data_IF_430039168785
#
_entry.id   IF_430039168785
#
_cell.length_a   1.000
_cell.length_b   1.000
_cell.length_c   1.000
_cell.angle_alpha   90.00
_cell.angle_beta   90.00
_cell.angle_gamma   90.00
#
_symmetry.space_group_name_H-M   'P 1'
#
loop_
_entity.id
_entity.type
_entity.pdbx_description
1 polymer ?
#
# COMPACT_ATOMS: atom_id res chain seq x y z
N UNK A 1 5.15 -10.34 -12.67
CA UNK A 1 6.03 -9.48 -12.04
C UNK A 1 5.32 -8.85 -10.99
N UNK A 2 4.11 -9.13 -11.00
CA UNK A 2 3.00 -8.27 -9.94
C UNK A 2 3.74 -9.18 -8.43
N UNK A 3 3.94 -10.51 -8.55
CA UNK A 3 3.17 -10.66 -7.36
C UNK A 3 4.33 -11.13 -6.19
N UNK A 4 5.08 -9.67 -6.07
CA UNK A 4 6.02 -9.41 -4.98
C UNK A 4 5.40 -7.49 -4.20
N UNK A 5 3.96 -7.37 -5.09
CA UNK A 5 3.78 -6.49 -4.84
C UNK A 5 2.85 -6.52 -3.36
N UNK A 6 2.94 -5.32 -2.78
CA UNK A 6 2.40 -5.56 -1.37
C UNK A 6 3.35 -6.78 -0.20
N UNK A 7 4.47 -6.57 -0.49
CA UNK A 7 5.32 -7.74 0.40
C UNK A 7 6.56 -6.58 0.78
N UNK A 8 6.45 -6.57 2.54
CA UNK A 8 7.43 -5.55 2.71
C UNK A 8 9.03 -6.12 2.49
N UNK A 9 10.36 -5.54 2.93
CA UNK A 9 11.19 -5.63 2.86
C UNK A 9 11.66 -7.30 3.72
N UNK A 10 13.00 -7.83 3.62
CA UNK A 10 13.21 -8.63 4.71
C UNK A 10 13.19 -8.16 6.25
N UNK A 11 12.59 -9.03 6.83
CA UNK A 11 12.72 -8.41 8.34
C UNK A 11 12.02 -7.68 8.77
N UNK A 12 10.84 -7.12 7.75
CA UNK A 12 9.95 -5.77 8.13
C UNK A 12 8.61 -6.85 7.63
N UNK A 13 7.58 -5.66 8.64
CA UNK A 13 6.29 -6.11 8.56
C UNK A 13 5.09 -5.39 7.72
N UNK A 14 5.85 -4.37 7.23
CA UNK A 14 5.44 -3.32 6.77
C UNK A 14 4.96 -2.49 5.53
N UNK A 15 4.26 -2.04 4.84
CA UNK A 15 4.24 -1.75 3.70
C UNK A 15 3.24 -0.69 3.45
N UNK A 16 3.94 0.54 3.29
CA UNK A 16 4.13 2.20 3.16
C UNK A 16 2.58 2.04 1.93
N UNK A 17 1.38 2.50 2.05
CA UNK A 17 0.46 2.78 1.21
C UNK A 17 -0.14 4.26 1.97
N UNK A 18 -1.09 4.81 0.59
CA UNK A 18 -2.09 5.99 0.75
C UNK A 18 -3.17 5.69 0.98
N UNK A 19 -4.00 6.51 1.66
CA UNK A 19 -5.41 6.49 2.21
C UNK A 19 -5.79 7.79 1.21
N UNK A 20 -6.62 6.83 0.13
CA UNK A 20 -7.28 7.87 -1.22
C UNK A 20 -8.16 9.06 -0.20
N UNK A 21 -8.65 9.00 1.03
CA UNK A 21 -9.72 10.08 1.63
C UNK A 21 -8.67 11.25 1.95
N UNK A 22 -7.54 10.99 1.77
CA UNK A 22 -6.47 12.34 2.12
C UNK A 22 -5.89 12.66 0.94
N UNK A 23 -5.60 12.36 -0.43
CA UNK A 23 -5.07 12.27 -1.17
C UNK A 23 -6.27 12.29 -2.90
N UNK A 24 -5.21 12.17 -3.95
CA UNK A 24 -5.71 11.46 -4.90
C UNK A 24 -4.85 10.85 -6.28
N UNK A 25 -5.52 10.34 -6.46
CA UNK A 25 -5.03 9.21 -8.17
C UNK A 25 -3.37 10.27 -8.56
N UNK A 26 -3.29 11.43 -8.56
CA UNK A 26 -2.37 11.73 -9.51
C UNK A 26 -1.13 12.04 -8.26
N UNK A 27 -1.98 12.65 -7.24
CA UNK A 27 -1.04 12.46 -6.10
C UNK A 27 -0.12 11.10 -5.45
N UNK A 28 -0.93 10.14 -5.61
CA UNK A 28 -0.47 8.77 -5.52
C UNK A 28 0.68 8.25 -6.70
N UNK A 29 0.42 8.73 -7.85
CA UNK A 29 1.09 8.65 -9.22
C UNK A 29 2.51 9.72 -8.79
N UNK A 30 2.64 10.93 -8.79
CA UNK A 30 3.85 11.48 -8.51
C UNK A 30 4.63 11.15 -7.37
N UNK A 31 3.93 11.03 -6.34
CA UNK A 31 4.47 10.66 -4.78
C UNK A 31 5.02 8.95 -5.49
N UNK A 32 4.82 8.35 -5.54
CA UNK A 32 5.35 6.78 -5.91
C UNK A 32 6.93 6.77 -6.99
N UNK A 33 6.35 7.86 -8.04
CA UNK A 33 7.53 7.72 -8.96
C UNK A 33 8.44 8.89 -8.55
N UNK A 34 8.69 9.29 -7.68
CA UNK A 34 9.25 9.99 -7.17
C UNK A 34 10.42 9.47 -6.07
N UNK A 35 9.65 8.40 -5.44
CA UNK A 35 10.54 7.65 -4.50
C UNK A 35 11.30 6.83 -5.51
N UNK A 36 12.65 7.06 -4.93
CA UNK A 36 13.66 5.86 -5.61
C UNK A 36 13.75 4.70 -4.59
N UNK A 37 13.49 3.69 -4.90
CA UNK A 37 13.55 2.06 -4.45
C UNK A 37 14.56 1.38 -4.99
N UNK A 38 15.71 1.44 -5.19
CA UNK A 38 16.56 0.65 -5.93
C UNK A 38 17.01 0.94 -7.46
N UNK A 39 16.36 0.15 -8.28
CA UNK A 39 15.91 0.09 -9.66
C UNK A 39 14.51 -0.02 -10.05
N UNK A 40 13.50 -0.20 -9.26
CA UNK A 40 12.39 -0.48 -9.46
C UNK A 40 11.95 1.29 -9.76
N UNK A 41 10.79 0.59 -10.63
CA UNK A 41 10.31 1.75 -11.34
C UNK A 41 8.71 1.78 -11.00
N UNK A 42 7.81 3.24 -11.25
CA UNK A 42 6.51 2.98 -10.90
C UNK A 42 6.12 1.91 -12.34
N UNK A 43 4.65 1.30 -11.83
CA UNK A 43 4.59 0.09 -12.71
C UNK A 43 2.39 0.50 -12.97
N UNK A 44 2.30 1.15 -12.24
CA UNK A 44 0.37 1.01 -11.78
C UNK A 44 0.13 1.43 -10.56
N UNK A 45 -1.46 1.63 -10.29
CA UNK A 45 -1.94 1.82 -9.04
C UNK A 45 -2.71 0.70 -8.59
N UNK A 46 -3.15 0.17 -7.44
CA UNK A 46 -4.51 -0.08 -7.22
C UNK A 46 -4.56 0.51 -5.78
N UNK A 47 -5.82 -0.42 -5.14
CA UNK A 47 -6.59 0.35 -4.27
C UNK A 47 -7.39 -0.88 -3.81
N UNK A 48 -7.29 -0.62 -2.24
CA UNK A 48 -8.53 -1.77 -1.62
C UNK A 48 -8.83 -1.25 -0.07
N UNK A 49 -10.23 -1.70 -0.46
CA UNK A 49 -10.45 -1.02 1.36
C UNK A 49 -10.24 -2.18 2.61
N UNK A 50 -10.17 -1.49 3.99
CA UNK A 50 -10.15 -2.60 4.95
C UNK A 50 -11.21 -3.52 5.40
N UNK A 51 -11.73 -3.63 5.13
CA UNK A 51 -12.70 -4.45 4.65
C UNK A 51 -11.97 -5.83 4.02
N UNK A 52 -11.24 -5.72 2.90
CA UNK A 52 -10.93 -6.46 1.93
C UNK A 52 -9.48 -7.38 2.94
N UNK A 53 -8.77 -6.59 4.12
CA UNK A 53 -7.85 -7.56 4.74
C UNK A 53 -8.90 -8.04 5.48
N UNK A 54 -10.14 -7.93 6.52
CA UNK A 54 -11.00 -8.31 7.01
C UNK A 54 -11.23 -9.61 6.58
N UNK A 55 -12.08 -9.95 5.14
CA UNK A 55 -11.88 -11.25 4.36
C UNK A 55 -10.80 -12.07 4.14
N UNK A 56 -9.73 -11.42 3.42
CA UNK A 56 -8.61 -12.48 3.65
C UNK A 56 -8.21 -12.59 5.30
N UNK A 57 -8.04 -11.81 6.24
CA UNK A 57 -8.00 -12.36 7.86
C UNK A 57 -8.58 -13.61 7.64
N UNK A 58 -10.29 -13.70 7.56
CA UNK A 58 -10.99 -14.64 7.75
C UNK A 58 -10.94 -16.17 7.35
N UNK A 59 -10.61 -16.00 6.01
CA UNK A 59 -10.20 -17.14 5.13
C UNK A 59 -8.99 -17.78 5.64
N UNK A 60 -8.28 -17.59 6.66
CA UNK A 60 -7.20 -18.60 7.59
C UNK A 60 -6.02 -18.41 6.51
N UNK A 61 -5.46 -17.14 5.97
CA UNK A 61 -4.07 -17.47 4.62
C UNK A 61 -3.09 -18.10 5.93
N UNK A 62 -2.58 -18.55 6.99
CA UNK A 62 -1.90 -18.54 7.84
C UNK A 62 -1.13 -17.02 8.26
N UNK A 63 -1.45 -16.39 7.94
CA UNK A 63 -0.69 -14.65 8.55
C UNK A 63 -2.20 -14.10 8.22
N UNK A 64 -1.93 -12.81 9.15
CA UNK A 64 -2.87 -11.77 9.15
C UNK A 64 -2.02 -10.52 8.38
N UNK A 65 -3.28 -9.44 8.49
CA UNK A 65 -2.25 -8.45 8.10
C UNK A 65 -3.28 -6.94 8.21
N UNK A 66 -3.22 -6.10 8.31
CA UNK A 66 -4.11 -5.13 9.51
C UNK A 66 -3.67 -3.49 8.58
N UNK A 67 -4.69 -2.61 8.07
CA UNK A 67 -4.48 -1.45 7.58
C UNK A 67 -4.07 -0.28 9.02
N UNK A 68 -3.11 0.16 9.20
CA UNK A 68 -2.56 1.13 10.34
C UNK A 68 -2.51 2.48 9.69
N UNK A 69 -3.52 3.17 9.98
CA UNK A 69 -3.07 5.14 9.83
C UNK A 69 -1.84 5.28 10.50
N UNK A 70 -0.71 5.85 9.51
CA UNK A 70 -0.03 6.27 10.19
C UNK A 70 0.29 7.63 9.71
N UNK A 71 -0.19 8.48 9.74
CA UNK A 71 0.01 9.98 8.94
C UNK A 71 1.25 10.45 9.39
N UNK A 72 1.90 11.17 8.84
CA UNK A 72 3.59 11.59 8.92
C UNK A 72 3.13 13.34 8.65
N UNK A 73 4.15 13.88 9.55
CA UNK A 73 4.18 15.50 9.65
C UNK A 73 4.82 16.36 8.91
N UNK A 74 4.66 17.12 8.81
CA UNK A 74 5.84 18.46 7.78
C UNK A 74 7.48 17.84 8.15
N UNK A 75 7.59 17.41 9.30
CA UNK A 75 9.04 17.50 10.49
C UNK A 75 9.47 15.84 9.93
N UNK A 76 8.83 14.98 9.02
CA UNK A 76 8.71 13.89 8.83
C UNK A 76 8.36 12.98 10.36
N UNK A 77 7.38 13.20 10.86
CA UNK A 77 7.23 12.24 12.75
C UNK A 77 5.99 11.53 12.15
N UNK A 78 5.57 10.64 13.24
CA UNK A 78 4.26 10.16 12.93
C UNK A 78 3.56 11.22 14.22
N UNK A 79 2.50 11.46 13.45
CA UNK A 79 1.06 12.06 14.26
C UNK A 79 0.22 11.18 15.19
N UNK A 80 0.83 11.61 16.23
CA UNK A 80 0.07 9.80 17.10
C UNK A 80 -1.82 10.13 17.21
N UNK A 81 -1.82 11.05 17.25
CA UNK A 81 -3.89 12.15 17.36
C UNK A 81 -4.25 11.85 15.84
N UNK A 82 -4.57 10.54 15.50
CA UNK A 82 -5.14 10.56 13.98
C UNK A 82 -6.62 11.49 14.09
N UNK A 83 -7.00 11.76 14.96
CA UNK A 83 -8.09 12.50 15.28
C UNK A 83 -8.44 13.71 14.49
N UNK A 84 -7.24 14.62 14.83
CA UNK A 84 -6.75 15.85 14.25
C UNK A 84 -6.44 16.04 12.56
N UNK A 85 -6.85 14.90 11.84
CA UNK A 85 -5.53 14.60 10.86
C UNK A 85 -6.92 15.10 9.73
N UNK A 86 -6.35 16.03 8.83
CA UNK A 86 -7.28 16.12 7.74
C UNK A 86 -6.68 16.05 6.49
N UNK A 87 -7.37 16.57 5.41
CA UNK A 87 -7.05 16.26 4.26
C UNK A 87 -5.89 17.61 3.65
N UNK A 88 -5.87 18.66 4.94
CA UNK A 88 -5.61 19.89 4.97
C UNK A 88 -3.93 19.94 5.61
N UNK A 89 -3.99 19.35 6.57
CA UNK A 89 -2.62 19.03 7.29
C UNK A 89 -1.50 18.81 6.99
N UNK A 90 0.11 19.82 6.89
CA UNK A 90 1.03 19.51 6.16
C UNK A 90 1.77 17.94 6.46
N UNK A 91 2.49 17.45 5.58
CA UNK A 91 3.46 16.30 5.63
C UNK A 91 2.73 15.44 4.82
N UNK A 92 2.38 14.51 5.37
CA UNK A 92 1.59 13.64 4.66
C UNK A 92 0.66 12.56 5.12
N UNK A 93 -0.72 13.32 5.55
CA UNK A 93 -1.83 12.99 6.34
C UNK A 93 -2.29 11.73 5.84
N UNK A 94 -2.22 11.32 4.12
CA UNK A 94 -2.16 10.10 3.51
C UNK A 94 -1.70 9.18 3.97
N UNK A 95 -0.50 9.12 4.51
CA UNK A 95 -0.01 7.87 5.15
C UNK A 95 -0.36 6.73 6.07
N UNK A 96 -0.15 5.73 5.80
CA UNK A 96 -0.92 4.33 6.20
C UNK A 96 0.29 3.39 5.85
N UNK A 97 0.13 2.33 6.58
CA UNK A 97 0.76 0.96 6.40
C UNK A 97 -0.33 -0.31 6.63
N UNK A 98 0.01 -1.37 5.26
CA UNK A 98 -0.45 -2.36 5.29
C UNK A 98 0.56 -3.40 6.65
N UNK A 99 0.40 -3.51 7.58
CA UNK A 99 0.93 -4.19 8.32
C UNK A 99 0.60 -5.67 8.76
N UNK A 100 1.79 -6.69 7.96
CA UNK A 100 1.29 -8.18 8.50
C UNK A 100 1.80 -8.46 10.14
N UNK A 101 0.90 -9.67 10.50
CA UNK A 101 0.81 -9.96 11.77
C UNK A 101 2.54 -10.46 11.98
N UNK A 102 3.61 -11.00 11.13
CA UNK A 102 4.60 -11.33 11.18
C UNK A 102 5.34 -11.16 10.09
N UNK A 103 6.60 -10.37 10.67
CA UNK A 103 7.72 -10.51 9.87
C UNK A 103 8.03 -10.73 8.58
N UNK A 104 8.89 -10.40 7.55
CA UNK A 104 9.12 -11.21 6.51
C UNK A 104 10.36 -12.31 6.56
N UNK A 105 10.62 -13.34 6.84
CA UNK A 105 11.52 -14.28 6.72
C UNK A 105 12.47 -13.17 5.94
N UNK A 106 14.28 -14.22 6.87
CA UNK A 106 15.53 -13.42 6.35
C UNK A 106 15.56 -13.93 4.79
N UNK A 107 16.73 -13.09 3.70
CA UNK A 107 17.27 -13.31 2.93
C UNK A 107 17.20 -15.10 2.57
N UNK A 108 16.50 -15.75 1.91
CA UNK A 108 17.19 -17.44 1.67
C UNK A 108 16.00 -18.05 1.81
N UNK A 109 14.89 -17.35 2.67
CA UNK A 109 14.06 -18.39 3.26
C UNK A 109 12.82 -17.92 2.72
N UNK A 110 11.59 -18.65 2.27
CA UNK A 110 10.28 -18.60 1.21
C UNK A 110 9.20 -17.92 2.04
N UNK A 111 9.70 -16.77 1.73
CA UNK A 111 7.82 -15.54 2.39
C UNK A 111 6.70 -16.45 1.80
N UNK A 112 6.55 -17.64 1.81
CA UNK A 112 5.11 -18.37 1.41
C UNK A 112 3.76 -17.68 1.49
N UNK A 113 3.56 -17.91 2.98
CA UNK A 113 2.27 -17.09 3.13
C UNK A 113 2.21 -15.45 3.12
N UNK A 114 3.15 -15.06 3.48
CA UNK A 114 3.26 -13.85 2.78
C UNK A 114 2.98 -13.53 1.46
N UNK A 115 3.53 -14.19 0.85
CA UNK A 115 3.82 -14.14 -1.02
C UNK A 115 1.73 -14.41 -1.32
N UNK A 116 1.44 -15.47 -0.34
CA UNK A 116 -0.65 -16.13 -0.67
C UNK A 116 -1.46 -15.03 -0.11
N UNK A 117 -0.88 -13.94 0.87
CA UNK A 117 -1.54 -13.18 1.67
C UNK A 117 -1.53 -11.54 0.45
N UNK A 118 -0.04 -11.51 0.15
CA UNK A 118 0.09 -10.19 -1.04
C UNK A 118 -0.38 -10.53 -1.98
N UNK A 119 -1.19 -11.73 -2.70
CA UNK A 119 -1.18 -12.10 -4.31
C UNK A 119 -2.81 -12.58 -4.10
N UNK A 120 -3.26 -12.45 -2.81
CA UNK A 120 -4.75 -12.41 -2.49
C UNK A 120 -5.74 -11.04 -2.52
N UNK A 121 -4.38 -10.14 -2.06
CA UNK A 121 -5.12 -8.99 -1.57
C UNK A 121 -4.75 -7.96 -2.97
N UNK A 122 -3.76 -8.22 -4.03
CA UNK A 122 -3.47 -7.72 -4.91
C UNK A 122 -4.82 -8.20 -6.28
N UNK A 123 -5.62 -9.18 -5.90
CA UNK A 123 -6.96 -9.63 -6.86
C UNK A 123 -7.84 -8.85 -6.52
N UNK A 124 -7.76 -8.19 -5.11
CA UNK A 124 -8.96 -7.43 -4.57
C UNK A 124 -8.69 -6.45 -4.85
N UNK A 125 -7.31 -5.65 -4.92
CA UNK A 125 -7.24 -4.71 -5.01
C UNK A 125 -7.49 -3.33 -6.34
N UNK A 126 -7.84 -4.70 -7.50
CA UNK A 126 -8.02 -4.03 -8.93
C UNK A 126 -7.07 -2.97 -9.34
N UNK A 127 -6.43 -3.99 -9.32
CA UNK A 127 -4.36 -3.23 -10.08
C UNK A 127 -5.12 -2.85 -10.99
N UNK A 128 -4.42 -1.66 -11.61
CA UNK A 128 -4.35 -1.04 -12.55
C UNK A 128 -3.05 -1.05 -13.07
N UNK A 129 -2.47 -1.49 -14.46
CA UNK A 129 -1.03 -0.91 -15.09
C UNK A 129 -1.23 -0.12 -15.42
N UNK A 130 -0.49 1.26 -15.25
CA UNK A 130 -0.10 2.67 -15.71
C UNK A 130 0.45 2.12 -17.67
N UNK A 131 -0.45 2.66 -18.41
CA UNK A 131 0.16 2.56 -19.99
C UNK A 131 0.66 4.32 -20.50
N UNK A 132 0.73 5.27 -19.12
CA UNK A 132 1.59 6.32 -19.74
C UNK A 132 2.74 6.53 -18.23
N UNK A 133 3.42 6.02 -17.42
CA UNK A 133 3.93 5.39 -17.01
C UNK A 133 4.97 6.73 -16.92
N UNK A 134 5.34 7.29 -17.91
CA UNK A 134 5.93 8.37 -17.92
C UNK A 134 5.57 9.74 -17.43
N UNK A 135 3.91 9.99 -18.05
CA UNK A 135 3.20 11.24 -17.41
C UNK A 135 3.20 11.27 -15.97
N UNK A 136 3.22 12.13 -15.34
CA UNK A 136 2.47 12.50 -14.20
C UNK A 136 0.93 12.54 -13.90
N UNK A 137 -0.13 12.44 -14.59
CA UNK A 137 -0.98 12.47 -14.40
C UNK A 137 -1.52 10.91 -14.81
N UNK A 138 -2.78 10.65 -13.83
CA UNK A 138 -3.12 9.38 -13.96
C UNK A 138 -4.53 9.39 -14.80
N UNK A 139 -4.59 8.69 -15.69
CA UNK A 139 -5.89 8.68 -16.83
C UNK A 139 -6.46 7.68 -16.99
N UNK A 140 -6.43 6.16 -16.57
CA UNK A 140 -6.70 5.25 -16.22
C UNK A 140 -8.02 5.17 -15.60
N UNK A 141 -8.77 6.18 -15.20
CA UNK A 141 -9.93 5.83 -14.78
C UNK A 141 -9.84 5.52 -12.83
N UNK A 142 -10.98 5.59 -12.71
CA UNK A 142 -11.17 5.04 -11.02
C UNK A 142 -11.47 3.63 -10.64
N UNK A 143 -10.96 2.97 -9.25
CA UNK A 143 -11.04 1.96 -8.85
C UNK A 143 -12.78 1.39 -8.84
N UNK A 144 -13.15 0.71 -9.29
CA UNK A 144 -14.10 -0.19 -9.05
C UNK A 144 -13.69 -1.49 -7.82
N UNK A 145 -14.46 -0.97 -6.43
CA UNK A 145 -14.33 -2.03 -5.84
C UNK A 145 -15.22 -3.15 -5.88
N UNK A 146 -15.02 -4.70 -5.98
CA UNK A 146 -15.68 -5.45 -5.91
C UNK A 146 -15.47 -5.76 -4.31
N UNK A 147 -17.03 -5.63 -3.72
CA UNK A 147 -17.20 -5.70 -2.25
C UNK A 147 -17.90 -7.98 -2.50
#
# INVERSE_FOLDING_TARGET
MDRNALLPPAEKCDVSILRLNYTDLNFCKRHTKALRIGACEYWGLGAFKNCHTSILNAINLEINAIVICSPIDEKNNYIEDISQVTTDTLGLPMHADLRYSEPIPSRGTPATKHRKYAQELLKLSGFIKDKESESDSWVMGSFCFKV
#
